data_IF_444310079679
#
_entry.id   IF_444310079679
#
_cell.length_a   1.000
_cell.length_b   1.000
_cell.length_c   1.000
_cell.angle_alpha   90.00
_cell.angle_beta   90.00
_cell.angle_gamma   90.00
#
_symmetry.space_group_name_H-M   'P 1'
#
loop_
_entity.id
_entity.type
_entity.pdbx_description
1 polymer ?
#
# COMPACT_ATOMS: atom_id res chain seq x y z
N UNK A 1 -32.65 -2.98 19.43
CA UNK A 1 -31.51 -3.20 18.52
C UNK A 1 -30.56 -1.93 18.96
N UNK A 2 -29.43 -1.98 19.13
CA UNK A 2 -28.53 -0.88 19.51
C UNK A 2 -27.88 -0.61 18.06
N UNK A 3 -27.37 0.40 17.60
CA UNK A 3 -26.60 1.67 16.50
C UNK A 3 -25.31 0.61 16.89
N UNK A 4 -24.48 0.86 15.38
CA UNK A 4 -23.56 -0.11 15.28
C UNK A 4 -22.47 1.27 15.75
N UNK A 5 -21.14 0.58 16.22
CA UNK A 5 -19.97 1.48 16.54
C UNK A 5 -18.83 1.61 15.46
N UNK A 6 -19.25 3.11 14.78
CA UNK A 6 -18.06 3.49 14.04
C UNK A 6 -16.93 3.85 14.54
N UNK A 7 -15.85 3.08 14.61
CA UNK A 7 -14.53 3.41 15.34
C UNK A 7 -13.88 4.08 14.06
N UNK A 8 -14.08 5.56 13.79
CA UNK A 8 -13.41 6.04 12.67
C UNK A 8 -12.21 7.34 14.41
N UNK A 9 -11.21 6.69 13.87
CA UNK A 9 -9.98 7.01 14.24
C UNK A 9 -9.64 8.20 12.88
N UNK A 10 -9.49 9.14 13.94
CA UNK A 10 -9.03 10.56 12.92
C UNK A 10 -8.91 12.02 13.75
N UNK A 11 -7.75 11.88 14.15
CA UNK A 11 -7.44 13.06 14.84
C UNK A 11 -6.58 14.02 13.77
N UNK A 12 -7.69 14.85 13.17
CA UNK A 12 -7.86 16.09 12.73
C UNK A 12 -7.96 17.58 14.06
N UNK A 13 -7.20 17.99 14.70
CA UNK A 13 -7.38 18.95 15.84
C UNK A 13 -6.95 20.32 14.73
N UNK A 14 -7.62 20.84 13.99
CA UNK A 14 -7.58 22.21 13.42
C UNK A 14 -8.92 23.11 14.44
N UNK A 15 -8.76 23.29 15.40
CA UNK A 15 -9.25 24.48 16.55
C UNK A 15 -9.03 25.34 16.47
N UNK A 16 -8.84 26.68 15.87
CA UNK A 16 -8.65 28.37 15.85
C UNK A 16 -10.05 28.83 16.89
N UNK A 17 -9.89 29.44 17.80
CA UNK A 17 -10.20 30.76 18.59
C UNK A 17 -10.32 30.33 20.05
N UNK A 18 -10.49 31.35 21.15
CA UNK A 18 -10.64 32.95 20.75
C UNK A 18 -9.69 33.64 22.11
N UNK A 19 -9.11 34.82 21.71
CA UNK A 19 -8.75 35.23 22.55
C UNK A 19 -9.44 35.98 23.66
N UNK A 20 -9.11 35.80 25.01
CA UNK A 20 -9.79 36.20 26.71
C UNK A 20 -8.87 36.24 27.29
N UNK A 21 -8.36 37.97 27.36
CA UNK A 21 -7.35 38.26 28.60
C UNK A 21 -7.99 38.52 29.86
N UNK A 22 -7.76 37.38 30.98
CA UNK A 22 -7.82 37.94 32.23
C UNK A 22 -6.71 37.60 32.72
N UNK A 23 -5.86 38.67 33.46
CA UNK A 23 -4.98 38.35 35.24
C UNK A 23 -4.50 37.31 35.51
N UNK A 24 -3.12 38.08 35.40
CA UNK A 24 -2.25 38.15 36.55
C UNK A 24 -2.42 36.47 37.51
N UNK A 25 -1.18 35.77 37.61
CA UNK A 25 -0.58 35.36 38.74
C UNK A 25 -0.24 34.28 38.21
N UNK A 26 1.95 33.67 39.08
CA UNK A 26 2.06 32.74 38.91
C UNK A 26 2.86 32.23 37.76
N UNK A 27 4.13 31.17 38.21
CA UNK A 27 4.88 30.35 37.71
C UNK A 27 5.39 30.27 36.73
N UNK A 28 6.88 30.03 36.53
CA UNK A 28 7.74 29.86 35.78
C UNK A 28 7.65 28.53 34.81
N UNK A 29 7.31 29.23 33.91
CA UNK A 29 6.71 28.59 32.33
C UNK A 29 8.66 28.38 31.65
N UNK A 30 8.86 27.47 31.74
CA UNK A 30 10.13 26.77 31.18
C UNK A 30 9.75 26.89 29.91
N UNK A 31 10.35 27.48 29.09
CA UNK A 31 9.69 27.38 27.45
C UNK A 31 11.01 26.07 27.19
N UNK A 32 9.64 24.74 26.71
CA UNK A 32 10.57 23.84 26.31
C UNK A 32 11.15 24.20 24.67
N UNK A 33 11.66 24.89 24.74
CA UNK A 33 12.62 24.84 23.26
C UNK A 33 12.60 23.48 22.06
N UNK A 34 11.72 23.49 21.45
CA UNK A 34 12.47 21.58 20.84
C UNK A 34 13.18 21.58 20.01
N UNK A 35 14.46 21.17 20.97
CA UNK A 35 15.79 20.65 20.10
C UNK A 35 15.78 19.90 18.87
N UNK A 36 15.89 20.29 17.79
CA UNK A 36 15.37 19.59 16.39
C UNK A 36 16.71 18.49 16.41
N UNK A 37 16.96 17.46 16.80
CA UNK A 37 17.88 16.47 16.90
C UNK A 37 17.98 16.27 15.07
N UNK A 38 19.20 16.53 14.44
CA UNK A 38 19.28 15.54 13.26
C UNK A 38 20.08 14.60 13.21
N UNK A 39 19.69 13.27 12.40
CA UNK A 39 20.62 12.50 11.94
C UNK A 39 21.95 12.97 11.33
N UNK A 40 22.94 12.08 11.51
CA UNK A 40 24.71 12.25 10.48
C UNK A 40 24.02 11.59 9.20
N UNK A 41 22.98 10.79 9.01
CA UNK A 41 23.07 10.05 7.77
C UNK A 41 22.53 10.42 6.61
N UNK A 42 23.43 11.09 5.15
CA UNK A 42 23.29 11.60 4.37
C UNK A 42 22.03 10.79 3.80
N UNK A 43 20.93 11.81 2.82
CA UNK A 43 19.88 11.32 2.21
C UNK A 43 20.43 10.57 0.75
N UNK A 44 19.59 9.71 0.44
CA UNK A 44 19.70 8.89 -0.57
C UNK A 44 19.88 10.08 -1.91
N UNK A 45 20.79 9.90 -2.87
CA UNK A 45 20.66 10.63 -3.61
C UNK A 45 20.17 10.52 -5.22
N UNK A 46 19.03 9.14 -4.68
CA UNK A 46 18.16 8.75 -6.30
C UNK A 46 16.90 9.19 -5.50
N UNK A 47 16.80 9.64 -3.72
CA UNK A 47 15.43 10.20 -3.49
C UNK A 47 15.29 11.64 -4.08
N UNK A 48 16.10 11.96 -4.41
CA UNK A 48 16.59 13.57 -4.74
C UNK A 48 16.50 13.89 -6.13
N UNK A 49 15.88 12.93 -7.08
CA UNK A 49 15.97 12.69 -8.65
C UNK A 49 14.00 12.19 -8.98
N UNK A 50 13.69 11.89 -7.80
CA UNK A 50 12.28 11.77 -7.89
C UNK A 50 11.23 12.77 -7.76
N UNK A 51 10.71 13.22 -9.08
CA UNK A 51 9.57 13.99 -8.74
C UNK A 51 8.52 13.27 -8.06
N UNK A 52 7.74 15.01 -7.72
CA UNK A 52 6.76 14.04 -6.36
C UNK A 52 5.24 14.25 -7.36
N UNK A 53 5.09 13.79 -8.61
CA UNK A 53 3.72 13.87 -8.87
C UNK A 53 3.30 12.30 -9.06
N UNK A 54 3.76 11.89 -8.03
CA UNK A 54 2.80 10.26 -8.13
C UNK A 54 1.06 10.83 -8.04
N UNK A 55 0.47 10.21 -9.78
CA UNK A 55 -0.38 10.85 -10.21
C UNK A 55 -1.49 10.49 -9.33
N UNK A 56 -1.50 9.12 -8.32
CA UNK A 56 -2.56 8.83 -7.86
C UNK A 56 -3.15 9.55 -6.65
N UNK A 57 -1.81 9.49 -5.50
CA UNK A 57 -2.46 10.58 -4.48
C UNK A 57 -2.65 11.87 -5.10
N UNK A 58 -2.51 12.64 -5.98
CA UNK A 58 -3.05 14.01 -6.41
C UNK A 58 -4.51 13.46 -7.00
N UNK A 59 -4.81 12.56 -7.51
CA UNK A 59 -6.45 12.03 -7.83
C UNK A 59 -6.88 12.05 -6.63
N UNK A 60 -6.56 10.99 -5.76
CA UNK A 60 -7.65 11.07 -4.60
C UNK A 60 -7.78 12.55 -3.47
N UNK A 61 -6.86 13.34 -3.80
CA UNK A 61 -6.52 14.32 -2.94
C UNK A 61 -7.92 15.41 -3.54
N UNK A 62 -7.95 15.31 -5.11
CA UNK A 62 -8.50 16.01 -5.91
C UNK A 62 -10.29 15.60 -5.37
N UNK A 63 -10.37 14.44 -5.64
CA UNK A 63 -11.44 13.54 -5.66
C UNK A 63 -12.09 13.79 -3.49
N UNK A 64 -11.24 14.06 -2.82
CA UNK A 64 -11.95 14.68 -1.43
C UNK A 64 -11.94 15.83 -1.70
N UNK A 65 -11.17 16.83 -2.03
CA UNK A 65 -11.59 18.13 -2.42
C UNK A 65 -12.95 18.61 -2.80
N UNK A 66 -13.05 17.60 -3.98
CA UNK A 66 -14.61 17.84 -4.89
C UNK A 66 -15.53 17.34 -3.98
N UNK A 67 -15.76 16.43 -3.33
CA UNK A 67 -16.52 15.83 -2.22
C UNK A 67 -17.07 16.80 -1.45
N UNK A 68 -15.86 17.56 -0.68
CA UNK A 68 -15.77 18.67 0.41
C UNK A 68 -16.97 20.01 -0.63
N UNK A 69 -16.30 19.98 -1.58
CA UNK A 69 -16.75 21.65 -2.10
C UNK A 69 -18.53 20.90 -2.66
N UNK A 70 -18.69 20.03 -2.86
CA UNK A 70 -19.91 19.34 -3.30
C UNK A 70 -20.55 18.62 -2.73
N UNK A 71 -20.87 18.76 -1.43
CA UNK A 71 -21.86 17.63 -0.50
C UNK A 71 -22.95 16.77 -0.95
N UNK A 72 -23.88 17.41 -1.96
CA UNK A 72 -24.61 16.88 -2.56
C UNK A 72 -24.54 16.05 -3.84
N UNK A 73 -23.25 16.30 -4.41
CA UNK A 73 -23.51 15.57 -5.78
C UNK A 73 -22.74 14.12 -4.98
N UNK A 74 -23.06 12.91 -6.19
CA UNK A 74 -23.05 11.95 -6.17
C UNK A 74 -21.65 11.59 -7.51
N UNK A 75 -20.76 11.34 -6.61
CA UNK A 75 -19.51 11.27 -7.24
C UNK A 75 -19.24 9.90 -8.08
N UNK A 76 -19.18 9.82 -9.33
CA UNK A 76 -18.58 8.43 -9.81
C UNK A 76 -17.29 8.37 -10.36
N UNK A 77 -16.30 7.82 -9.43
CA UNK A 77 -14.90 7.90 -9.49
C UNK A 77 -14.58 6.19 -10.81
N UNK A 78 -13.87 6.63 -12.05
CA UNK A 78 -13.92 6.11 -13.41
C UNK A 78 -11.82 6.28 -13.68
N UNK A 79 -11.43 6.75 -12.46
CA UNK A 79 -10.24 7.17 -12.90
C UNK A 79 -9.12 6.34 -11.96
N UNK A 80 -9.09 5.51 -10.62
CA UNK A 80 -8.69 4.55 -10.55
C UNK A 80 -8.96 3.14 -10.68
N UNK A 81 -7.95 2.52 -11.15
CA UNK A 81 -8.24 1.15 -11.47
C UNK A 81 -8.46 -0.35 -10.05
N UNK A 82 -9.38 0.44 -9.44
CA UNK A 82 -9.16 -0.64 -8.08
C UNK A 82 -10.08 -1.16 -8.11
N UNK A 83 -9.99 -2.86 -8.05
CA UNK A 83 -11.20 -3.78 -8.10
C UNK A 83 -12.34 -3.21 -7.34
N UNK A 84 -13.70 -3.15 -7.77
CA UNK A 84 -15.55 -3.25 -7.45
C UNK A 84 -15.84 -3.64 -6.78
N UNK A 85 -15.91 -5.08 -7.51
CA UNK A 85 -16.85 -6.44 -7.00
C UNK A 85 -15.98 -7.60 -5.79
N UNK A 86 -16.77 -8.23 -5.04
CA UNK A 86 -16.28 -9.07 -4.10
C UNK A 86 -15.33 -10.31 -4.78
N UNK A 87 -14.95 -10.86 -3.98
CA UNK A 87 -14.05 -12.04 -4.17
C UNK A 87 -14.89 -13.28 -4.49
N UNK A 88 -14.73 -14.01 -5.26
CA UNK A 88 -15.73 -14.72 -5.28
C UNK A 88 -16.10 -16.15 -4.21
N UNK A 89 -17.25 -16.59 -4.07
CA UNK A 89 -16.93 -17.27 -2.32
C UNK A 89 -16.21 -18.72 -2.45
N UNK A 90 -16.29 -19.02 -3.87
CA UNK A 90 -14.96 -20.15 -3.48
C UNK A 90 -13.82 -19.79 -3.35
N UNK A 91 -13.16 -18.78 -3.61
CA UNK A 91 -11.66 -18.47 -3.27
C UNK A 91 -11.72 -17.90 -1.82
N UNK A 92 -13.23 -17.15 -1.17
CA UNK A 92 -13.15 -16.37 0.05
C UNK A 92 -12.85 -17.49 1.61
N UNK A 93 -14.05 -18.81 1.01
CA UNK A 93 -14.19 -20.14 1.58
C UNK A 93 -12.73 -20.92 1.53
N UNK A 94 -12.41 -21.26 0.70
CA UNK A 94 -10.89 -21.41 0.68
C UNK A 94 -9.59 -20.82 1.52
N UNK A 95 -9.51 -19.51 1.36
CA UNK A 95 -8.82 -19.18 2.28
C UNK A 95 -9.39 -19.04 3.65
N UNK A 96 -10.15 -19.09 3.99
CA UNK A 96 -11.03 -19.09 5.34
C UNK A 96 -11.04 -20.52 6.24
N UNK A 97 -11.16 -21.87 5.43
CA UNK A 97 -10.55 -23.04 5.45
C UNK A 97 -9.38 -23.38 6.01
N UNK A 98 -8.22 -22.85 5.07
CA UNK A 98 -6.47 -22.46 4.90
C UNK A 98 -6.49 -21.63 6.51
N UNK A 99 -6.78 -20.77 6.73
CA UNK A 99 -6.30 -19.96 8.17
C UNK A 99 -7.04 -20.77 9.44
N UNK A 100 -8.24 -21.87 9.70
CA UNK A 100 -8.90 -22.16 10.39
C UNK A 100 -7.34 -23.34 10.63
N UNK A 101 -7.20 -23.92 9.54
CA UNK A 101 -6.66 -25.43 9.55
C UNK A 101 -5.16 -24.95 10.20
N UNK A 102 -5.01 -23.98 10.07
CA UNK A 102 -3.33 -23.02 10.78
C UNK A 102 -3.46 -23.45 12.61
N UNK A 103 -4.56 -23.23 13.04
CA UNK A 103 -4.85 -23.48 14.21
C UNK A 103 -5.28 -24.73 14.53
N UNK A 104 -4.55 -25.80 13.76
CA UNK A 104 -4.74 -27.46 14.29
C UNK A 104 -3.26 -28.16 13.87
N UNK A 105 -2.59 -29.15 15.15
CA UNK A 105 -1.40 -29.69 14.79
C UNK A 105 -0.91 -30.27 13.45
N UNK A 106 -2.58 -30.54 12.95
CA UNK A 106 -1.84 -31.59 11.44
C UNK A 106 -1.88 -30.41 10.22
N UNK A 107 -2.67 -29.21 10.68
CA UNK A 107 -2.75 -28.54 9.50
C UNK A 107 -1.52 -26.99 9.02
N UNK A 108 -1.22 -27.00 10.24
CA UNK A 108 -0.26 -25.86 10.58
C UNK A 108 1.64 -26.77 9.74
N UNK A 109 1.73 -25.51 9.42
CA UNK A 109 3.29 -25.49 9.05
C UNK A 109 3.83 -24.03 8.58
N UNK A 110 5.33 -24.18 9.30
CA UNK A 110 6.26 -23.08 9.00
C UNK A 110 6.50 -22.44 7.82
N UNK A 111 7.48 -22.00 7.95
CA UNK A 111 7.81 -21.25 6.42
C UNK A 111 8.00 -22.44 5.52
N UNK A 112 7.30 -21.97 4.26
CA UNK A 112 6.86 -22.58 3.12
C UNK A 112 8.54 -22.29 2.45
N UNK A 113 8.47 -22.79 0.41
CA UNK A 113 9.48 -21.99 0.23
C UNK A 113 9.59 -21.58 -0.02
N UNK A 114 10.32 -20.56 -0.43
CA UNK A 114 10.86 -19.54 -0.71
C UNK A 114 10.32 -18.97 -2.24
N UNK A 115 10.38 -20.05 -3.10
CA UNK A 115 9.86 -20.16 -4.34
C UNK A 115 8.27 -19.98 -4.38
N UNK A 116 7.81 -20.14 -3.92
CA UNK A 116 6.36 -20.79 -3.54
C UNK A 116 6.02 -21.73 -3.21
N UNK A 117 5.01 -22.35 -3.69
CA UNK A 117 4.57 -23.72 -2.99
C UNK A 117 3.91 -24.38 -4.45
N UNK A 118 4.86 -25.83 -4.37
CA UNK A 118 4.93 -26.62 -5.86
C UNK A 118 3.55 -26.93 -6.23
N UNK A 119 2.51 -26.92 -6.00
CA UNK A 119 1.37 -27.16 -6.16
C UNK A 119 0.84 -26.18 -6.82
N UNK A 120 1.02 -25.01 -6.02
CA UNK A 120 0.33 -23.67 -7.18
C UNK A 120 1.05 -23.27 -8.25
N UNK A 121 2.76 -23.43 -8.07
CA UNK A 121 3.58 -23.18 -8.83
C UNK A 121 2.94 -24.53 -10.67
N UNK A 122 2.88 -25.47 -10.00
CA UNK A 122 2.75 -26.18 -11.48
C UNK A 122 1.53 -25.82 -12.02
N UNK A 123 0.04 -25.44 -10.65
CA UNK A 123 -1.42 -25.24 -11.39
C UNK A 123 -1.10 -23.83 -12.47
N UNK A 124 -0.22 -22.83 -12.16
CA UNK A 124 0.21 -21.68 -12.73
C UNK A 124 0.50 -22.51 -14.23
N UNK A 125 1.34 -22.76 -14.34
CA UNK A 125 1.76 -23.40 -15.48
C UNK A 125 0.83 -24.36 -16.45
N UNK A 126 -0.07 -24.93 -16.06
CA UNK A 126 -0.80 -25.63 -16.66
C UNK A 126 -1.70 -24.83 -16.92
N UNK A 127 -2.59 -23.68 -16.19
CA UNK A 127 -3.82 -22.89 -16.31
C UNK A 127 -2.77 -22.11 -17.80
N UNK A 128 -2.03 -21.09 -17.17
CA UNK A 128 -1.32 -19.88 -17.99
C UNK A 128 -0.96 -20.00 -19.23
N UNK A 129 0.43 -21.27 -19.10
CA UNK A 129 1.55 -21.35 -19.92
C UNK A 129 1.76 -22.65 -20.53
N UNK A 130 0.46 -23.39 -20.64
CA UNK A 130 0.21 -24.70 -20.72
C UNK A 130 1.18 -25.13 -22.45
N UNK A 131 1.09 -24.10 -23.50
CA UNK A 131 1.81 -24.16 -24.68
C UNK A 131 2.53 -23.50 -24.99
N UNK A 132 3.60 -23.05 -23.93
CA UNK A 132 4.67 -22.25 -24.10
C UNK A 132 5.92 -23.05 -23.35
N UNK A 133 5.75 -23.90 -22.85
CA UNK A 133 6.88 -24.86 -22.96
C UNK A 133 7.76 -24.26 -21.04
N UNK A 134 6.95 -23.17 -20.41
CA UNK A 134 7.35 -23.16 -19.28
C UNK A 134 7.28 -24.13 -17.95
N UNK A 135 8.56 -24.45 -17.17
CA UNK A 135 8.23 -25.36 -16.17
C UNK A 135 7.85 -24.69 -14.95
N UNK A 136 7.31 -25.67 -13.45
CA UNK A 136 7.23 -25.10 -12.50
C UNK A 136 8.49 -24.37 -11.68
N UNK A 137 9.57 -24.85 -12.03
CA UNK A 137 10.89 -24.17 -11.58
C UNK A 137 10.91 -22.96 -12.23
N UNK A 138 10.26 -22.37 -12.99
CA UNK A 138 10.68 -21.27 -13.44
C UNK A 138 9.60 -20.04 -12.83
N UNK A 139 8.93 -20.33 -12.37
CA UNK A 139 7.88 -19.60 -11.43
C UNK A 139 8.26 -19.60 -10.22
N UNK A 140 7.81 -17.98 -10.22
CA UNK A 140 8.12 -17.58 -8.47
C UNK A 140 7.16 -16.91 -8.29
N UNK A 141 6.53 -17.30 -7.34
CA UNK A 141 5.36 -16.81 -6.60
C UNK A 141 5.66 -15.77 -5.36
N UNK A 142 4.66 -14.12 -5.47
CA UNK A 142 4.85 -13.31 -4.75
C UNK A 142 3.65 -12.33 -4.31
N UNK A 143 4.17 -12.02 -3.44
CA UNK A 143 3.28 -11.33 -2.69
C UNK A 143 2.60 -9.93 -3.92
N UNK A 144 2.87 -9.16 -4.85
CA UNK A 144 2.57 -8.75 -5.47
C UNK A 144 3.52 -7.99 -7.18
N UNK A 145 2.96 -8.03 -8.26
CA UNK A 145 3.98 -7.33 -9.20
C UNK A 145 4.73 -5.97 -8.89
N UNK A 146 4.27 -5.17 -8.24
CA UNK A 146 4.56 -4.14 -7.81
C UNK A 146 5.87 -4.47 -6.89
N UNK A 147 6.11 -5.28 -6.04
CA UNK A 147 7.08 -5.79 -5.06
C UNK A 147 8.23 -6.56 -6.29
N UNK A 148 7.76 -7.32 -7.18
CA UNK A 148 8.75 -8.20 -7.88
C UNK A 148 9.39 -6.99 -9.36
N UNK A 149 8.79 -6.04 -8.98
CA UNK A 149 9.16 -4.88 -10.02
C UNK A 149 10.40 -4.52 -9.56
N UNK A 150 10.11 -3.77 -7.99
CA UNK A 150 11.29 -3.50 -7.10
C UNK A 150 12.37 -4.63 -7.16
N UNK A 151 12.02 -5.73 -6.61
CA UNK A 151 13.12 -6.85 -6.67
C UNK A 151 13.95 -6.90 -7.85
N UNK A 152 13.25 -7.08 -9.51
CA UNK A 152 14.25 -7.21 -10.27
C UNK A 152 15.07 -5.88 -10.45
N UNK A 153 14.46 -4.87 -10.49
CA UNK A 153 15.44 -3.59 -10.17
C UNK A 153 16.76 -3.66 -9.32
N UNK A 154 16.68 -4.42 -8.17
CA UNK A 154 17.40 -4.62 -7.13
C UNK A 154 18.63 -5.93 -7.89
N UNK A 155 18.03 -6.87 -8.18
CA UNK A 155 18.93 -7.46 -9.11
C UNK A 155 19.50 -7.28 -10.47
N UNK A 156 19.02 -6.22 -11.15
CA UNK A 156 19.92 -5.47 -11.77
C UNK A 156 20.61 -4.38 -11.85
N UNK A 157 20.49 -3.87 -10.74
CA UNK A 157 21.18 -2.98 -10.14
C UNK A 157 21.50 -1.57 -10.84
N UNK A 158 22.44 -0.70 -10.76
CA UNK A 158 22.05 0.59 -10.96
C UNK A 158 22.57 0.81 -12.31
N UNK A 159 23.80 -0.43 -12.89
CA UNK A 159 24.89 0.32 -13.96
C UNK A 159 23.91 -0.39 -15.41
N UNK A 160 22.54 -0.35 -15.30
CA UNK A 160 21.71 -0.76 -17.06
C UNK A 160 21.43 0.32 -16.96
N UNK A 161 20.52 0.25 -18.45
CA UNK A 161 19.81 1.44 -19.07
C UNK A 161 18.89 0.82 -19.04
N UNK A 162 17.40 1.18 -19.06
CA UNK A 162 16.29 0.53 -19.17
C UNK A 162 15.51 1.73 -19.91
N UNK A 163 14.67 0.60 -21.15
CA UNK A 163 13.62 1.57 -22.25
C UNK A 163 12.24 1.15 -21.27
N UNK A 164 11.00 2.01 -21.54
CA UNK A 164 9.81 2.02 -20.78
C UNK A 164 9.08 2.38 -22.33
N UNK A 165 7.75 1.87 -22.34
CA UNK A 165 6.70 2.24 -23.31
C UNK A 165 6.56 3.83 -23.17
N UNK A 166 6.07 4.47 -23.89
CA UNK A 166 5.33 5.95 -23.99
C UNK A 166 4.15 5.29 -24.78
N UNK A 167 2.88 6.30 -23.77
CA UNK A 167 2.60 5.99 -22.21
C UNK A 167 3.04 4.92 -21.46
N UNK A 168 3.48 5.15 -20.30
CA UNK A 168 3.76 4.06 -19.66
C UNK A 168 2.92 3.89 -18.22
N UNK A 169 3.12 2.38 -17.45
CA UNK A 169 2.88 2.94 -16.19
C UNK A 169 4.08 3.58 -15.60
N UNK A 170 3.97 4.40 -14.40
CA UNK A 170 4.46 4.87 -13.82
C UNK A 170 5.50 4.59 -12.52
N UNK A 171 5.21 3.25 -12.88
CA UNK A 171 6.07 2.34 -11.25
C UNK A 171 7.38 1.59 -12.58
N UNK A 172 7.34 1.97 -13.74
CA UNK A 172 8.31 1.23 -14.35
C UNK A 172 9.13 2.59 -14.68
N UNK A 173 8.60 3.92 -14.66
CA UNK A 173 9.85 4.68 -15.05
C UNK A 173 10.09 6.19 -14.19
#
# INVERSE_FOLDING_TARGET
MPPPLLLHGFMAQTGVMPHKEIGAKSSLIKRFTRTVCHSKVSRNVNMEKLRNEYLFPEICQREFEHIQKHPDAKLISLGIGDTTEPIPDIITLAMAEHSRALSTAKGYKGYGAEQGNKELRKMIVETMYQFVGIKDTEVFVSDGAQCDISRIQLLLGSNVTTAVQDPSFPVMS
#
